data_IF_995045757805
#
_entry.id   IF_995045757805
#
_cell.length_a   1.000
_cell.length_b   1.000
_cell.length_c   1.000
_cell.angle_alpha   90.00
_cell.angle_beta   90.00
_cell.angle_gamma   90.00
#
_symmetry.space_group_name_H-M   'P 1'
#
loop_
_entity.id
_entity.type
_entity.pdbx_description
1 polymer ?
#
# COMPACT_ATOMS: atom_id res chain seq x y z
N UNK A 1 52.13 -26.39 -1.83
CA UNK A 1 51.14 -26.77 -2.19
C UNK A 1 49.61 -26.87 -1.98
N UNK A 2 49.85 -27.57 -0.28
CA UNK A 2 48.87 -27.24 0.53
C UNK A 2 47.51 -26.07 0.53
N UNK A 3 48.85 -24.96 0.74
CA UNK A 3 47.87 -23.53 1.27
C UNK A 3 47.10 -23.26 0.26
N UNK A 4 47.95 -23.47 -1.31
CA UNK A 4 47.10 -22.76 -2.92
C UNK A 4 46.23 -23.59 -2.74
N UNK A 5 45.80 -24.75 -2.87
CA UNK A 5 44.69 -25.81 -3.04
C UNK A 5 43.68 -25.23 -2.20
N UNK A 6 44.01 -24.63 -0.49
CA UNK A 6 43.09 -24.06 0.48
C UNK A 6 42.41 -22.87 0.04
N UNK A 7 43.41 -21.89 -0.20
CA UNK A 7 42.90 -20.14 -0.76
C UNK A 7 42.21 -20.48 -2.17
N UNK A 8 42.47 -21.26 -3.14
CA UNK A 8 41.55 -21.58 -4.09
C UNK A 8 40.16 -21.69 -3.76
N UNK A 9 39.83 -23.03 -2.95
CA UNK A 9 38.74 -23.89 -2.70
C UNK A 9 37.57 -23.04 -1.56
N UNK A 10 38.35 -21.75 -0.57
CA UNK A 10 37.53 -21.03 -0.31
C UNK A 10 36.78 -19.70 -1.49
N UNK A 11 37.99 -19.11 -2.59
CA UNK A 11 37.33 -18.31 -3.35
C UNK A 11 36.27 -19.33 -4.31
N UNK A 12 36.31 -20.24 -4.14
CA UNK A 12 35.02 -21.19 -5.31
C UNK A 12 34.07 -21.32 -4.29
N UNK A 13 34.15 -21.70 -2.75
CA UNK A 13 32.76 -21.31 -2.07
C UNK A 13 32.30 -19.98 -2.16
N UNK A 14 33.24 -19.10 -1.86
CA UNK A 14 32.98 -17.74 -1.97
C UNK A 14 31.94 -17.27 -3.40
N UNK A 15 31.88 -17.77 -4.20
CA UNK A 15 32.06 -17.01 -5.71
C UNK A 15 30.59 -17.96 -5.98
N UNK A 16 30.52 -19.14 -5.90
CA UNK A 16 29.15 -19.83 -5.51
C UNK A 16 27.99 -19.78 -4.75
N UNK A 17 28.21 -18.99 -3.34
CA UNK A 17 27.60 -18.70 -2.78
C UNK A 17 27.04 -16.78 -3.09
N UNK A 18 27.52 -15.82 -4.17
CA UNK A 18 27.82 -14.76 -4.66
C UNK A 18 26.57 -15.49 -5.59
N UNK A 19 26.47 -16.36 -6.30
CA UNK A 19 25.62 -17.18 -7.58
C UNK A 19 24.19 -17.57 -7.12
N UNK A 20 24.49 -18.41 -6.05
CA UNK A 20 23.11 -18.63 -5.32
C UNK A 20 22.37 -17.40 -4.44
N UNK A 21 22.87 -16.14 -4.08
CA UNK A 21 22.36 -15.46 -4.29
C UNK A 21 21.92 -13.86 -5.11
N UNK A 22 22.63 -14.27 -6.10
CA UNK A 22 22.45 -13.68 -7.11
C UNK A 22 20.72 -13.91 -7.93
N UNK A 23 20.28 -14.73 -7.62
CA UNK A 23 19.06 -15.35 -8.24
C UNK A 23 17.67 -15.39 -7.45
N UNK A 24 18.28 -14.58 -6.35
CA UNK A 24 16.63 -14.48 -5.52
C UNK A 24 15.90 -13.27 -6.34
N UNK A 25 14.80 -14.54 -6.87
CA UNK A 25 13.34 -13.88 -7.30
C UNK A 25 12.74 -13.69 -6.23
N UNK A 26 12.24 -11.49 -6.90
CA UNK A 26 11.47 -11.21 -6.02
C UNK A 26 10.41 -11.40 -5.64
N UNK A 27 9.40 -11.61 -4.28
CA UNK A 27 8.63 -11.69 -3.72
C UNK A 27 7.28 -11.41 -4.76
N UNK A 28 6.76 -12.29 -5.25
CA UNK A 28 5.47 -11.39 -6.44
C UNK A 28 4.78 -10.55 -5.38
N UNK A 29 4.44 -10.90 -4.25
CA UNK A 29 3.66 -10.17 -3.58
C UNK A 29 4.48 -8.61 -3.01
N UNK A 30 5.45 -9.13 -2.75
CA UNK A 30 6.44 -7.64 -2.80
C UNK A 30 6.70 -6.32 -3.62
N UNK A 31 6.46 -7.02 -5.24
CA UNK A 31 6.43 -6.45 -6.19
C UNK A 31 5.20 -5.25 -6.14
N UNK A 32 3.99 -7.00 -6.38
CA UNK A 32 2.78 -5.97 -6.15
C UNK A 32 2.46 -4.69 -5.18
N UNK A 33 2.84 -5.18 -3.56
CA UNK A 33 2.62 -3.92 -2.89
C UNK A 33 3.69 -2.86 -2.54
N UNK A 34 4.62 -3.10 -3.61
CA UNK A 34 5.39 -1.70 -4.50
C UNK A 34 4.84 -1.27 -5.29
N UNK A 35 4.22 -2.13 -6.45
CA UNK A 35 3.67 -1.06 -7.68
C UNK A 35 2.06 -0.22 -6.81
N UNK A 36 1.45 -0.78 -6.46
CA UNK A 36 0.49 0.02 -5.56
C UNK A 36 0.96 0.78 -4.72
N UNK A 37 1.92 1.12 -4.13
CA UNK A 37 2.13 1.94 -3.44
C UNK A 37 2.90 2.85 -3.94
N UNK A 38 3.11 2.85 -5.29
CA UNK A 38 3.81 3.76 -6.68
C UNK A 38 2.79 4.58 -7.04
N UNK A 39 2.02 3.88 -7.13
CA UNK A 39 0.62 4.23 -8.73
C UNK A 39 -0.09 5.14 -7.53
N UNK A 40 -0.49 4.75 -6.23
CA UNK A 40 -1.36 5.87 -5.39
C UNK A 40 -0.57 6.83 -4.72
N UNK A 41 0.56 6.65 -4.76
CA UNK A 41 1.39 7.89 -4.79
C UNK A 41 1.89 9.34 -5.84
N UNK A 42 1.57 8.53 -7.02
CA UNK A 42 1.74 9.11 -8.49
C UNK A 42 0.72 9.60 -8.54
N UNK A 43 -0.79 9.19 -8.37
CA UNK A 43 -1.92 10.30 -8.49
C UNK A 43 -2.89 10.90 -7.25
N UNK A 44 -2.46 10.16 -5.99
CA UNK A 44 -2.89 11.12 -5.14
C UNK A 44 -2.95 12.89 -5.05
N UNK A 45 -4.04 12.92 -5.06
CA UNK A 45 -4.62 14.36 -4.64
C UNK A 45 -4.14 15.10 -3.30
N UNK A 46 -3.56 15.06 -2.94
CA UNK A 46 -2.94 16.20 -1.87
C UNK A 46 -3.34 17.09 -1.89
N UNK A 47 -3.93 17.89 -3.04
CA UNK A 47 -4.81 19.28 -3.43
C UNK A 47 -6.30 19.40 -3.20
N UNK A 48 -6.72 18.29 -3.48
CA UNK A 48 -8.16 18.07 -3.53
C UNK A 48 -8.75 18.89 -2.50
N UNK A 49 -7.78 18.61 -1.12
CA UNK A 49 -8.58 18.89 -0.10
C UNK A 49 -7.17 19.95 0.98
N UNK A 50 -6.40 20.59 -0.29
CA UNK A 50 -5.28 21.78 0.77
C UNK A 50 -5.69 22.62 1.82
N UNK A 51 -6.96 23.22 1.86
CA UNK A 51 -7.40 23.96 2.66
C UNK A 51 -7.94 23.51 4.15
N UNK A 52 -7.51 22.15 4.10
CA UNK A 52 -8.10 21.38 5.34
C UNK A 52 -6.93 20.39 5.89
N UNK A 53 -6.35 19.88 4.98
CA UNK A 53 -5.53 18.86 5.17
C UNK A 53 -3.99 19.37 5.35
N UNK A 54 -3.35 19.72 6.00
CA UNK A 54 -2.21 19.74 6.40
C UNK A 54 -0.89 19.04 5.74
N UNK A 55 -1.16 17.84 5.74
CA UNK A 55 -0.04 16.35 5.17
C UNK A 55 -1.26 15.44 5.50
N UNK A 56 -0.31 14.14 4.80
CA UNK A 56 -0.86 12.81 4.64
C UNK A 56 -0.33 11.94 5.23
N UNK A 57 -0.06 10.85 5.63
CA UNK A 57 1.01 9.60 5.19
C UNK A 57 -0.22 8.14 4.85
N UNK A 58 0.08 7.65 4.06
CA UNK A 58 0.15 6.55 3.15
C UNK A 58 0.85 5.62 2.70
N UNK A 59 0.87 4.53 3.96
CA UNK A 59 1.79 3.37 4.05
C UNK A 59 1.31 1.96 3.60
N UNK A 60 1.70 1.27 3.12
CA UNK A 60 1.68 -0.15 2.64
C UNK A 60 2.93 -0.83 3.59
N UNK A 61 2.22 -1.84 4.31
CA UNK A 61 3.12 -3.15 4.98
C UNK A 61 3.48 -4.50 4.01
N UNK A 62 5.17 -5.05 3.94
CA UNK A 62 4.91 -6.28 3.64
C UNK A 62 3.51 -7.42 3.87
N UNK A 63 2.99 -7.08 4.84
CA UNK A 63 1.98 -7.72 5.76
C UNK A 63 1.04 -7.96 5.09
N UNK A 64 0.49 -6.53 4.33
CA UNK A 64 -0.49 -5.93 3.85
C UNK A 64 -1.18 -4.99 4.27
N UNK A 65 -0.85 -4.61 5.33
CA UNK A 65 -1.90 -3.27 6.27
C UNK A 65 -1.62 -2.17 5.47
N UNK A 66 -3.03 -1.51 4.79
CA UNK A 66 -2.98 -0.25 4.43
C UNK A 66 -3.34 0.87 5.44
N UNK A 67 -2.57 2.14 6.04
CA UNK A 67 -2.44 3.11 6.96
C UNK A 67 -2.54 3.97 5.95
N UNK A 68 -4.13 5.30 6.06
CA UNK A 68 -3.90 6.03 6.09
C UNK A 68 -4.32 7.01 6.95
N UNK A 69 -3.75 8.02 7.33
CA UNK A 69 -3.41 9.02 8.22
C UNK A 69 -3.66 10.97 7.68
N UNK A 70 -4.22 11.46 8.10
CA UNK A 70 -4.51 12.90 7.80
C UNK A 70 -4.13 13.71 8.82
N UNK A 71 -3.42 14.38 8.65
CA UNK A 71 -3.61 15.96 10.23
C UNK A 71 -4.02 16.80 9.27
N UNK A 72 -4.92 17.57 9.80
CA UNK A 72 -5.90 18.71 9.65
C UNK A 72 -5.08 20.13 9.95
N UNK A 73 -5.03 21.21 9.56
CA UNK A 73 -4.82 22.61 9.92
C UNK A 73 -5.44 23.32 11.30
N UNK A 74 -6.57 22.19 11.29
CA UNK A 74 -6.86 22.49 12.99
C UNK A 74 -6.96 21.65 13.71
N UNK A 75 -5.67 21.32 13.82
CA UNK A 75 -5.39 20.05 14.87
C UNK A 75 -6.02 18.81 15.09
N UNK A 76 -6.77 18.24 14.38
CA UNK A 76 -7.55 17.23 13.89
C UNK A 76 -6.67 16.41 12.99
N UNK A 77 -6.83 15.00 13.34
CA UNK A 77 -6.14 13.88 13.35
C UNK A 77 -7.24 12.97 12.64
N UNK A 78 -7.15 12.22 11.58
CA UNK A 78 -8.28 11.25 11.17
C UNK A 78 -7.22 10.08 10.59
N UNK A 79 -7.49 8.85 10.82
CA UNK A 79 -6.78 7.36 10.90
C UNK A 79 -7.53 6.36 9.94
N UNK A 80 -7.66 6.42 9.14
CA UNK A 80 -7.66 4.92 8.75
C UNK A 80 -6.88 3.97 8.49
N UNK A 81 -7.28 2.65 8.59
CA UNK A 81 -6.50 1.72 8.71
C UNK A 81 -7.37 -0.15 8.25
N UNK A 82 -6.74 -1.10 7.18
CA UNK A 82 -7.35 -2.30 6.96
C UNK A 82 -6.78 -3.10 6.65
N UNK A 83 -6.38 -4.15 6.55
CA UNK A 83 -5.46 -5.33 5.78
C UNK A 83 -6.17 -6.01 4.87
N UNK A 84 -5.13 -5.61 3.49
CA UNK A 84 -5.61 -5.73 1.95
C UNK A 84 -6.19 -7.45 2.00
N UNK A 85 -5.97 -8.11 3.00
CA UNK A 85 -6.63 -9.76 2.72
C UNK A 85 -8.05 -9.70 2.97
N UNK A 86 -8.79 -8.47 3.48
CA UNK A 86 -10.14 -7.91 3.30
C UNK A 86 -10.62 -7.27 2.19
N UNK A 87 -9.96 -6.67 1.47
CA UNK A 87 -10.12 -5.86 0.11
C UNK A 87 -11.12 -6.90 -0.47
N UNK A 88 -12.18 -6.08 -1.35
CA UNK A 88 -12.95 -6.87 -2.07
C UNK A 88 -13.17 -6.33 -3.47
N UNK A 89 -13.09 -4.97 -3.11
CA UNK A 89 -13.54 -3.96 -4.71
C UNK A 89 -13.15 -2.84 -4.23
N UNK A 90 -12.89 -2.25 -6.00
CA UNK A 90 -12.37 -0.50 -5.54
C UNK A 90 -13.32 0.02 -6.63
N UNK A 91 -14.06 1.14 -6.46
CA UNK A 91 -14.76 2.13 -6.71
C UNK A 91 -14.01 3.74 -7.08
N UNK A 92 -14.68 3.89 -8.35
CA UNK A 92 -14.21 5.22 -8.47
C UNK A 92 -14.84 6.45 -8.75
N UNK A 93 -15.47 7.50 -8.66
CA UNK A 93 -15.57 8.41 -8.74
C UNK A 93 -15.78 9.92 -8.81
N UNK A 94 -15.59 10.17 -10.22
CA UNK A 94 -15.04 11.70 -10.59
C UNK A 94 -14.78 11.36 -12.05
N UNK A 95 -13.98 12.46 -12.41
CA UNK A 95 -13.22 12.43 -13.90
C UNK A 95 -11.54 12.14 -14.35
N UNK A 96 -11.31 11.75 -15.35
CA UNK A 96 -9.76 11.69 -15.23
C UNK A 96 -9.17 12.76 -15.13
N UNK A 97 -9.56 13.94 -14.30
CA UNK A 97 -8.57 14.95 -14.15
C UNK A 97 -8.80 15.10 -12.53
N UNK A 98 -9.69 14.50 -11.90
CA UNK A 98 -10.15 14.82 -10.86
C UNK A 98 -11.15 13.86 -10.00
N UNK A 99 -10.97 13.11 -8.88
CA UNK A 99 -12.02 11.99 -8.18
C UNK A 99 -11.83 11.87 -7.19
N UNK A 100 -12.26 10.74 -6.71
CA UNK A 100 -12.17 10.11 -5.31
C UNK A 100 -12.25 7.96 -5.74
N UNK A 101 -10.99 7.64 -4.89
CA UNK A 101 -11.12 6.30 -4.45
C UNK A 101 -11.80 5.73 -3.48
N UNK A 102 -12.24 4.42 -3.49
CA UNK A 102 -12.77 3.50 -2.98
C UNK A 102 -12.46 2.71 -2.58
N UNK A 103 -11.68 2.23 -1.88
CA UNK A 103 -11.16 0.85 -1.81
C UNK A 103 -12.49 0.04 -0.50
N UNK A 104 -13.17 -0.88 -1.09
CA UNK A 104 -13.95 -1.70 -0.06
C UNK A 104 -13.74 -3.04 0.34
N UNK A 105 -13.68 -3.26 1.45
CA UNK A 105 -13.56 -4.26 2.35
C UNK A 105 -14.94 -5.50 2.35
N UNK A 106 -14.59 -6.68 2.32
CA UNK A 106 -15.82 -7.49 2.87
C UNK A 106 -17.35 -7.43 3.87
N UNK A 107 -16.59 -6.66 5.01
CA UNK A 107 -17.32 -5.85 6.09
C UNK A 107 -16.63 -4.84 6.30
N UNK A 108 -17.09 -4.61 7.97
CA UNK A 108 -16.39 -3.54 8.36
C UNK A 108 -15.10 -3.77 9.02
N UNK A 109 -13.97 -3.86 8.27
CA UNK A 109 -12.66 -3.81 8.24
C UNK A 109 -11.82 -2.96 8.28
N UNK A 110 -12.37 -1.85 7.92
CA UNK A 110 -11.37 -0.66 8.22
C UNK A 110 -11.82 0.39 9.36
N UNK A 111 -10.56 0.43 10.41
CA UNK A 111 -10.55 0.85 11.37
C UNK A 111 -10.15 2.74 10.88
N UNK A 112 -12.08 3.27 11.59
CA UNK A 112 -11.91 4.85 11.05
C UNK A 112 -11.81 5.56 12.56
N UNK A 113 -10.57 5.88 12.87
CA UNK A 113 -10.31 7.02 13.97
C UNK A 113 -9.97 8.14 13.80
N UNK A 114 -10.57 9.53 14.47
CA UNK A 114 -10.52 10.58 14.86
C UNK A 114 -9.70 11.61 16.12
N UNK A 115 -8.84 11.89 15.82
CA UNK A 115 -8.67 12.60 17.35
C UNK A 115 -8.43 13.96 17.25
N UNK A 116 -8.79 14.83 18.22
CA UNK A 116 -9.25 16.22 18.14
C UNK A 116 -10.01 16.86 16.78
N UNK A 117 -11.41 15.97 17.05
CA UNK A 117 -12.38 16.18 16.35
C UNK A 117 -13.32 17.48 17.33
N UNK A 118 -13.56 18.53 16.65
CA UNK A 118 -14.57 19.73 17.40
C UNK A 118 -15.95 18.82 17.36
N UNK A 119 -16.50 17.84 17.16
CA UNK A 119 -17.76 16.96 17.07
C UNK A 119 -17.43 15.96 18.07
N UNK A 120 -15.86 15.62 18.64
CA UNK A 120 -15.82 14.54 19.17
C UNK A 120 -14.91 13.52 18.71
N UNK A 121 -14.01 12.87 19.37
CA UNK A 121 -13.70 11.97 18.41
C UNK A 121 -13.98 10.33 18.09
N UNK A 122 -14.15 9.94 17.24
CA UNK A 122 -14.63 8.70 16.62
C UNK A 122 -13.78 7.95 17.08
N UNK A 123 -14.42 6.71 17.37
CA UNK A 123 -13.72 5.37 17.43
C UNK A 123 -14.69 4.04 16.53
N UNK A 124 -14.51 3.99 15.17
CA UNK A 124 -15.38 3.16 14.71
C UNK A 124 -15.01 2.42 13.12
N UNK A 125 -15.64 0.98 13.12
CA UNK A 125 -15.41 0.39 11.82
C UNK A 125 -16.15 0.84 10.80
N UNK A 126 -15.77 0.76 9.22
CA UNK A 126 -16.19 0.89 8.24
C UNK A 126 -16.24 0.10 7.03
N UNK A 127 -16.67 -0.07 5.78
CA UNK A 127 -16.35 -1.15 4.57
C UNK A 127 -15.96 -0.42 4.09
N UNK A 128 -14.68 0.72 3.81
CA UNK A 128 -14.33 1.28 2.92
C UNK A 128 -13.59 2.55 3.20
N UNK A 129 -12.33 2.89 2.55
CA UNK A 129 -11.09 3.70 2.91
C UNK A 129 -11.22 4.51 1.80
N UNK A 130 -11.17 6.09 1.52
CA UNK A 130 -11.46 6.99 0.77
C UNK A 130 -10.35 7.39 0.97
N UNK A 131 -9.43 7.52 -0.42
CA UNK A 131 -8.37 8.22 -1.33
C UNK A 131 -8.54 9.35 -2.16
N UNK A 132 -8.75 10.71 -2.08
CA UNK A 132 -8.67 11.98 -3.18
C UNK A 132 -7.79 11.37 -4.29
N UNK A 133 -7.92 11.57 -4.88
CA UNK A 133 -6.68 10.96 -6.58
C UNK A 133 -7.40 11.96 -7.68
N UNK A 134 -6.06 12.14 -9.13
CA UNK A 134 -6.10 13.04 -9.77
C UNK A 134 -5.38 12.32 -10.95
N UNK A 135 -5.83 13.13 -12.23
CA UNK A 135 -5.04 12.40 -13.42
C UNK A 135 -4.65 10.99 -14.18
N UNK A 136 -5.92 10.55 -13.05
CA UNK A 136 -5.69 8.68 -14.05
C UNK A 136 -7.11 8.28 -14.83
N UNK A 137 -6.44 7.50 -15.97
CA UNK A 137 -7.22 6.87 -16.83
C UNK A 137 -7.62 5.67 -16.25
N UNK A 138 -8.74 4.97 -17.09
CA UNK A 138 -9.46 3.85 -16.93
C UNK A 138 -8.44 2.47 -16.82
N UNK A 139 -7.71 2.59 -17.35
CA UNK A 139 -6.69 1.52 -17.75
C UNK A 139 -5.73 1.69 -16.62
N UNK A 140 -5.29 2.99 -16.13
CA UNK A 140 -4.27 2.70 -14.53
C UNK A 140 -5.27 1.94 -13.41
N UNK A 141 -6.38 2.44 -13.59
CA UNK A 141 -7.41 2.27 -12.66
C UNK A 141 -8.00 0.51 -12.54
N UNK A 142 -7.94 0.28 -13.92
CA UNK A 142 -8.42 -1.13 -14.10
C UNK A 142 -6.48 -1.73 -13.62
N UNK A 143 -5.84 -1.58 -13.71
CA UNK A 143 -4.10 -2.40 -13.60
C UNK A 143 -4.34 -2.36 -11.94
N UNK A 144 -5.16 -0.79 -11.35
CA UNK A 144 -4.75 -0.78 -9.91
C UNK A 144 -5.71 -1.91 -9.29
N UNK A 145 -6.60 -2.01 -9.49
CA UNK A 145 -7.42 -3.04 -9.06
C UNK A 145 -7.06 -4.42 -9.49
N UNK A 146 -6.66 -4.85 -10.41
CA UNK A 146 -6.16 -6.30 -10.96
C UNK A 146 -4.82 -5.95 -9.90
N UNK A 147 -4.06 -5.53 -9.19
CA UNK A 147 -2.97 -5.40 -8.64
C UNK A 147 -3.22 -5.85 -7.77
N UNK A 148 -4.35 -4.85 -6.81
CA UNK A 148 -5.16 -5.29 -5.51
C UNK A 148 -5.69 -6.40 -5.36
N UNK A 149 -6.22 -7.08 -6.23
CA UNK A 149 -7.15 -8.52 -6.05
C UNK A 149 -5.58 -9.43 -5.85
N UNK A 150 -4.80 -9.15 -7.00
CA UNK A 150 -4.09 -10.46 -6.53
C UNK A 150 -3.31 -10.08 -4.69
N UNK A 151 -2.87 -9.34 -4.80
CA UNK A 151 -2.11 -8.77 -3.55
C UNK A 151 -2.96 -9.86 -2.17
N UNK A 152 -4.93 -9.05 -2.42
CA UNK A 152 -5.58 -9.88 -1.52
C UNK A 152 -5.64 -11.49 -1.84
N UNK A 153 -5.85 -11.77 -3.24
CA UNK A 153 -6.02 -13.40 -2.92
C UNK A 153 -4.20 -13.92 -2.92
N UNK A 154 -3.28 -13.81 -2.93
CA UNK A 154 -1.57 -13.89 -2.11
C UNK A 154 -2.07 -14.17 -0.75
N UNK A 155 -2.21 -12.75 0.18
CA UNK A 155 -2.33 -12.56 1.05
C UNK A 155 -3.60 -13.37 2.14
N UNK A 156 -4.09 -14.02 1.33
CA UNK A 156 -5.53 -15.08 1.77
C UNK A 156 -5.02 -16.37 2.13
N UNK A 157 -4.10 -16.88 1.08
CA UNK A 157 -3.50 -17.94 0.74
C UNK A 157 -2.03 -18.22 2.06
N UNK A 158 -1.50 -16.95 2.50
CA UNK A 158 -0.77 -17.32 3.74
C UNK A 158 -1.24 -17.37 4.80
N UNK A 159 -2.88 -17.39 4.93
CA UNK A 159 -3.07 -17.76 6.55
C UNK A 159 -3.58 -19.25 6.76
#
# INVERSE_FOLDING_TARGET
>A
MRNITLLLSIFVLAASGLIFSAFRQADPLEESITFVRRNLASYYDGNAENRLIRKYELNFTNTGFCRYKRYFHNGKTEYFAFNLSKFTDLDYYGSTSSGVLYLRTRGDDVIVQTHNDRSGDVDSMANFMILPIKNIEAEQLNELRARLTMTCQHLAMKK
#
